data_IF_237221610682
#
_entry.id   IF_237221610682
#
_cell.length_a   1.000
_cell.length_b   1.000
_cell.length_c   1.000
_cell.angle_alpha   90.00
_cell.angle_beta   90.00
_cell.angle_gamma   90.00
#
_symmetry.space_group_name_H-M   'P 1'
#
loop_
_entity.id
_entity.type
_entity.pdbx_description
1 polymer ?
#
# COMPACT_ATOMS: atom_id res chain seq x y z
N UNK A 1 5.42 26.86 18.97
CA UNK A 1 5.61 27.12 17.58
C UNK A 1 6.63 25.73 16.91
N UNK A 2 6.10 24.56 16.15
CA UNK A 2 6.89 23.96 15.69
C UNK A 2 8.03 24.39 14.43
N UNK A 3 9.04 23.50 14.26
CA UNK A 3 9.68 24.30 13.32
C UNK A 3 9.74 23.25 11.99
N UNK A 4 9.95 23.51 10.73
CA UNK A 4 9.02 22.68 9.51
C UNK A 4 10.29 22.44 8.58
N UNK A 5 10.90 21.31 8.56
CA UNK A 5 11.58 20.74 7.91
C UNK A 5 11.10 19.26 6.31
N UNK A 6 12.01 19.87 5.56
CA UNK A 6 11.56 18.64 4.08
C UNK A 6 12.36 17.68 5.22
N UNK A 7 12.10 15.99 4.81
CA UNK A 7 12.42 15.10 4.86
C UNK A 7 12.12 14.40 3.80
N UNK A 8 13.53 13.73 3.00
CA UNK A 8 13.63 13.10 1.77
C UNK A 8 13.88 11.67 2.21
N UNK A 9 13.42 10.58 1.88
CA UNK A 9 13.50 9.17 2.52
C UNK A 9 13.73 8.24 1.59
N UNK A 10 14.52 7.23 1.82
CA UNK A 10 14.67 6.07 1.19
C UNK A 10 13.91 4.54 1.71
N UNK A 11 13.01 4.09 1.45
CA UNK A 11 13.16 2.87 2.79
C UNK A 11 12.94 1.65 2.23
N UNK A 12 13.53 0.71 2.35
CA UNK A 12 13.31 -0.78 2.12
C UNK A 12 12.53 -1.47 3.17
N UNK A 13 11.33 -2.30 2.52
CA UNK A 13 10.50 -2.71 3.00
C UNK A 13 10.25 -4.21 3.23
N UNK A 14 9.96 -5.68 3.80
CA UNK A 14 9.55 -6.52 3.23
C UNK A 14 8.36 -6.73 4.12
N UNK A 15 6.98 -7.52 3.21
CA UNK A 15 5.50 -7.65 3.55
C UNK A 15 5.39 -9.19 3.21
N UNK A 16 5.00 -10.08 3.76
CA UNK A 16 4.22 -11.00 3.45
C UNK A 16 2.59 -10.92 3.33
N UNK A 17 2.00 -10.53 1.99
CA UNK A 17 1.01 -10.24 1.41
C UNK A 17 0.25 -11.18 0.93
N UNK A 18 -1.40 -11.34 1.44
CA UNK A 18 -2.44 -12.61 0.75
C UNK A 18 -3.13 -11.99 0.62
N UNK A 19 -3.70 -11.64 -0.43
CA UNK A 19 -4.61 -11.29 -1.38
C UNK A 19 -5.48 -11.94 -1.70
N UNK A 20 -7.06 -11.88 -1.49
CA UNK A 20 -8.06 -12.57 -2.51
C UNK A 20 -7.80 -13.10 -3.51
N UNK A 21 -8.73 -14.43 -3.87
CA UNK A 21 -8.27 -14.83 -5.31
C UNK A 21 -8.43 -14.07 -6.47
N UNK A 22 -9.46 -13.03 -6.66
CA UNK A 22 -9.29 -11.66 -7.17
C UNK A 22 -8.50 -11.14 -7.73
N UNK A 23 -7.68 -10.81 -6.71
CA UNK A 23 -6.68 -9.91 -6.76
C UNK A 23 -4.81 -10.60 -6.94
N UNK A 24 -5.32 -12.00 -6.42
CA UNK A 24 -3.91 -12.41 -6.62
C UNK A 24 -3.94 -13.24 -7.81
N UNK A 25 -5.53 -13.46 -8.96
CA UNK A 25 -4.91 -13.87 -10.38
C UNK A 25 -6.21 -12.95 -10.55
N UNK A 26 -6.21 -11.85 -10.87
CA UNK A 26 -6.81 -11.12 -11.73
C UNK A 26 -7.20 -11.16 -13.17
N UNK A 27 -8.65 -11.26 -13.45
CA UNK A 27 -8.67 -11.02 -14.77
C UNK A 27 -8.82 -10.12 -15.50
N UNK A 28 -8.78 -9.87 -16.84
CA UNK A 28 -8.77 -8.56 -17.52
C UNK A 28 -9.49 -7.32 -16.77
N UNK A 29 -10.79 -7.89 -16.60
CA UNK A 29 -11.62 -6.95 -16.36
C UNK A 29 -11.52 -6.41 -15.12
N UNK A 30 -10.60 -7.41 -14.38
CA UNK A 30 -10.57 -6.83 -12.23
C UNK A 30 -9.52 -5.66 -12.61
N UNK A 31 -8.69 -6.06 -13.79
CA UNK A 31 -7.39 -4.80 -14.13
C UNK A 31 -7.45 -3.86 -14.73
N UNK A 32 -8.66 -3.65 -15.66
CA UNK A 32 -9.11 -2.53 -16.08
C UNK A 32 -9.92 -1.54 -15.02
N UNK A 33 -10.46 -2.52 -14.23
CA UNK A 33 -11.10 -2.08 -13.04
C UNK A 33 -10.39 -1.35 -12.45
N UNK A 34 -9.62 -1.95 -11.53
CA UNK A 34 -8.23 -1.07 -10.62
C UNK A 34 -7.81 -0.19 -11.19
N UNK A 35 -7.44 -0.13 -12.63
CA UNK A 35 -7.00 1.02 -13.11
C UNK A 35 -7.60 2.29 -13.18
N UNK A 36 -9.11 1.85 -13.66
CA UNK A 36 -10.27 3.09 -13.43
C UNK A 36 -10.14 3.83 -12.34
N UNK A 37 -9.91 2.91 -11.05
CA UNK A 37 -9.72 3.22 -9.36
C UNK A 37 -8.23 4.00 -9.52
N UNK A 38 -7.58 4.48 -10.03
CA UNK A 38 -6.52 5.14 -10.15
C UNK A 38 -5.07 4.17 -10.26
N UNK A 39 -5.30 3.34 -10.26
CA UNK A 39 -3.59 2.26 -9.70
C UNK A 39 -2.97 2.22 -10.89
N UNK A 40 -1.56 2.22 -11.37
CA UNK A 40 -0.82 1.43 -12.21
C UNK A 40 -0.67 0.36 -12.12
N UNK A 41 -1.57 -0.39 -12.54
CA UNK A 41 -1.34 -1.98 -12.77
C UNK A 41 -1.52 -2.52 -13.81
N UNK A 42 -0.91 -3.55 -14.40
CA UNK A 42 -0.63 -4.28 -15.47
C UNK A 42 -0.92 -5.84 -15.48
N UNK A 43 -0.89 -6.56 -14.45
CA UNK A 43 -0.62 -7.90 -13.80
C UNK A 43 -0.85 -7.74 -12.46
N UNK A 44 -0.82 -9.26 -11.87
CA UNK A 44 -0.99 -9.61 -10.24
C UNK A 44 0.13 -8.79 -9.73
N UNK A 45 1.26 -9.08 -10.08
CA UNK A 45 2.40 -8.93 -9.00
C UNK A 45 2.25 -6.94 -8.85
N UNK A 46 1.86 -6.24 -9.98
CA UNK A 46 1.82 -4.78 -9.88
C UNK A 46 0.12 -4.69 -8.50
N UNK A 47 -0.54 -5.65 -8.33
CA UNK A 47 -1.80 -5.64 -7.28
C UNK A 47 -1.21 -5.36 -5.94
N UNK A 48 0.08 -6.34 -5.98
CA UNK A 48 1.10 -6.86 -4.69
C UNK A 48 1.96 -5.95 -4.33
N UNK A 49 2.49 -4.72 -5.31
CA UNK A 49 3.42 -3.65 -5.29
C UNK A 49 2.63 -2.90 -4.95
N UNK A 50 1.09 -2.51 -5.45
CA UNK A 50 0.11 -1.01 -5.24
C UNK A 50 -0.10 -1.59 -3.49
N UNK A 51 -0.57 -2.68 -3.15
CA UNK A 51 -0.79 -3.11 -1.58
C UNK A 51 -0.04 -2.86 -0.92
N UNK A 52 1.48 -3.06 -1.16
CA UNK A 52 2.48 -3.05 -0.13
C UNK A 52 2.23 -1.30 0.03
N UNK A 53 2.16 -0.69 -1.38
CA UNK A 53 2.57 1.06 -1.02
C UNK A 53 0.81 1.46 -0.10
N UNK A 54 0.26 1.35 -0.21
CA UNK A 54 -1.09 0.94 0.75
C UNK A 54 -1.04 0.86 1.90
N UNK A 55 -0.04 -0.35 2.54
CA UNK A 55 0.16 -0.64 3.92
C UNK A 55 1.21 0.42 3.91
N UNK A 56 2.00 0.75 3.72
CA UNK A 56 3.42 1.67 4.00
C UNK A 56 2.59 2.94 4.16
N UNK A 57 1.42 3.74 3.54
CA UNK A 57 1.16 4.88 3.65
C UNK A 57 0.03 5.15 5.12
N UNK A 58 -0.65 3.80 5.65
CA UNK A 58 -1.53 3.68 6.69
C UNK A 58 -2.68 3.69 6.03
N UNK A 59 -3.33 3.36 4.54
CA UNK A 59 -4.22 3.76 4.19
C UNK A 59 -4.95 4.79 4.08
N UNK A 60 -4.25 6.18 4.02
CA UNK A 60 -4.79 7.36 3.72
C UNK A 60 -4.61 7.48 2.46
N UNK A 61 -5.57 8.27 1.84
CA UNK A 61 -5.54 9.17 0.26
C UNK A 61 -5.89 8.17 -0.76
N UNK A 62 -6.24 7.33 -0.76
CA UNK A 62 -6.34 6.23 -1.81
C UNK A 62 -7.73 5.72 -1.87
N UNK A 63 -7.95 5.24 -3.01
CA UNK A 63 -9.72 4.06 -3.59
C UNK A 63 -9.47 3.10 -3.20
N UNK A 64 -8.73 2.62 -1.69
CA UNK A 64 -8.54 1.14 -1.21
C UNK A 64 -9.83 0.62 -1.12
N UNK A 65 -11.01 1.04 -1.53
CA UNK A 65 -11.95 0.58 -1.82
C UNK A 65 -11.72 -1.08 -2.21
N UNK A 66 -11.26 -0.82 -3.74
CA UNK A 66 -11.34 -1.35 -4.47
C UNK A 66 -10.25 -3.25 -3.84
N UNK A 67 -9.36 -2.53 -2.96
CA UNK A 67 -8.49 -4.01 -2.41
C UNK A 67 -9.10 -4.58 -0.82
N UNK A 68 -10.50 -4.13 -0.75
CA UNK A 68 -11.40 -3.82 0.80
C UNK A 68 -10.43 -4.11 2.02
N UNK A 69 -10.48 -4.42 2.98
CA UNK A 69 -9.85 -3.92 4.19
C UNK A 69 -8.54 -4.91 4.59
N UNK A 70 -7.33 -4.27 4.73
CA UNK A 70 -5.80 -5.06 5.35
C UNK A 70 -6.58 -5.41 6.44
N UNK A 71 -5.41 -6.31 7.22
CA UNK A 71 -5.37 -6.90 8.58
C UNK A 71 -3.88 -7.17 8.27
N UNK A 72 -2.91 -6.50 9.69
CA UNK A 72 -1.87 -6.92 10.07
C UNK A 72 -1.49 -8.46 10.14
N UNK A 73 -2.56 -9.74 10.77
CA UNK A 73 -1.90 -10.88 10.85
C UNK A 73 -3.14 -11.57 10.35
N UNK A 74 -2.61 -12.57 9.28
CA UNK A 74 -3.07 -13.90 8.84
C UNK A 74 -4.12 -14.15 9.95
N UNK A 75 -5.56 -14.44 9.67
CA UNK A 75 -6.71 -15.12 10.54
C UNK A 75 -6.78 -16.39 10.20
N UNK A 76 -6.89 -17.71 10.94
CA UNK A 76 -7.05 -19.02 10.44
C UNK A 76 -8.40 -19.22 11.02
N UNK A 77 -9.49 -19.57 10.16
CA UNK A 77 -10.84 -20.27 9.98
C UNK A 77 -11.00 -19.62 8.80
N UNK A 78 -12.81 -20.13 9.02
CA UNK A 78 -13.47 -19.25 7.71
C UNK A 78 -13.78 -18.17 7.83
N UNK A 79 -13.73 -17.22 7.15
CA UNK A 79 -14.08 -15.88 6.67
C UNK A 79 -14.96 -15.79 6.00
N UNK A 80 -16.19 -15.04 6.51
CA UNK A 80 -17.58 -14.93 5.93
C UNK A 80 -17.31 -14.16 4.57
N UNK A 81 -16.50 -13.33 4.43
CA UNK A 81 -16.15 -12.00 3.69
C UNK A 81 -15.00 -11.98 2.75
N UNK A 82 -14.16 -13.04 2.92
CA UNK A 82 -13.00 -13.57 2.30
C UNK A 82 -12.91 -12.53 0.88
N UNK A 83 -13.66 -12.11 -0.04
CA UNK A 83 -12.84 -11.50 -1.20
C UNK A 83 -13.10 -10.24 -0.76
N UNK A 84 -13.25 -9.51 0.41
CA UNK A 84 -13.03 -8.23 0.28
C UNK A 84 -11.96 -8.35 1.80
N UNK A 85 -11.03 -9.26 2.01
CA UNK A 85 -10.29 -9.59 2.99
C UNK A 85 -8.58 -9.28 2.62
N UNK A 86 -7.50 -8.63 2.87
CA UNK A 86 -6.41 -8.88 2.59
C UNK A 86 -5.79 -9.09 3.89
N UNK A 87 -4.32 -9.82 4.19
CA UNK A 87 -3.96 -9.40 5.26
C UNK A 87 -2.59 -9.36 5.20
N UNK A 88 -1.42 -9.27 5.88
CA UNK A 88 -0.13 -8.60 5.60
C UNK A 88 0.53 -9.40 7.10
N UNK A 89 1.75 -9.69 6.81
CA UNK A 89 2.56 -9.33 7.72
C UNK A 89 3.87 -8.88 7.95
N UNK A 90 4.58 -8.04 8.76
CA UNK A 90 5.43 -6.54 8.60
C UNK A 90 6.81 -7.70 8.88
N UNK A 91 7.79 -7.85 8.13
CA UNK A 91 8.87 -8.71 8.06
C UNK A 91 9.93 -7.63 8.97
N UNK A 92 9.96 -6.75 7.81
CA UNK A 92 11.37 -5.97 8.22
C UNK A 92 10.62 -4.10 7.23
N UNK A 93 11.40 -3.45 8.35
CA UNK A 93 11.51 -1.81 7.50
C UNK A 93 12.56 -1.24 8.22
N UNK A 94 13.83 -0.64 6.83
CA UNK A 94 14.45 0.19 7.59
C UNK A 94 14.56 1.37 6.35
N UNK A 95 14.86 2.29 6.91
CA UNK A 95 15.39 3.48 6.00
C UNK A 95 16.76 3.29 5.41
N UNK A 96 17.27 3.14 4.15
CA UNK A 96 18.74 3.44 3.07
C UNK A 96 19.38 4.37 3.35
N UNK A 97 18.41 5.49 2.97
CA UNK A 97 19.41 6.66 2.94
C UNK A 97 18.09 7.94 3.45
N UNK A 98 18.41 9.16 3.51
CA UNK A 98 17.64 10.06 4.12
C UNK A 98 18.69 11.72 4.10
N UNK A 99 17.64 12.39 3.63
CA UNK A 99 18.09 14.04 3.87
C UNK A 99 16.55 14.85 4.09
N UNK A 100 17.57 15.64 5.10
CA UNK A 100 16.74 16.79 5.45
C UNK A 100 17.10 17.82 5.36
N UNK A 101 15.85 19.12 4.64
CA UNK A 101 15.97 20.85 4.31
C UNK A 101 15.66 21.44 5.41
N UNK A 102 16.17 22.63 5.44
CA UNK A 102 15.20 23.81 6.04
C UNK A 102 14.45 24.28 5.05
N UNK A 103 13.29 24.71 5.29
CA UNK A 103 12.08 25.05 4.27
C UNK A 103 12.27 26.88 4.70
N UNK A 104 13.13 27.23 4.01
CA UNK A 104 13.10 28.98 3.98
C UNK A 104 11.97 29.65 3.68
N UNK A 105 10.84 29.87 4.25
CA UNK A 105 10.03 30.67 3.99
C UNK A 105 10.18 31.69 3.00
N UNK A 106 9.35 30.90 1.78
CA UNK A 106 9.02 31.95 0.48
C UNK A 106 8.65 33.38 1.05
N UNK A 107 8.98 34.32 0.57
CA UNK A 107 8.51 35.84 1.37
C UNK A 107 7.67 35.64 -0.04
N UNK A 108 6.59 35.64 0.19
CA UNK A 108 5.34 35.92 -0.72
C UNK A 108 5.55 37.51 -1.05
#
# INVERSE_FOLDING_TARGET
MGIKKLVTLTVEVQYEIELPESLAKPSAEDIEGIRYCGFDVENSDDVYKEAARLILLGFNDCNNDVFGVFHKSWRKGLIENSESECFYDFQDLYVEDFEVEEIKDRKE
#
